data_IF_311049797564
#
_entry.id   IF_311049797564
#
_cell.length_a   1.000
_cell.length_b   1.000
_cell.length_c   1.000
_cell.angle_alpha   90.00
_cell.angle_beta   90.00
_cell.angle_gamma   90.00
#
_symmetry.space_group_name_H-M   'P 1'
#
loop_
_entity.id
_entity.type
_entity.pdbx_description
1 polymer ?
#
# COMPACT_ATOMS: atom_id res chain seq x y z
N UNK A 1 -12.36 -12.79 -30.17
CA UNK A 1 -12.53 -11.62 -29.81
C UNK A 1 -13.46 -12.01 -28.30
N UNK A 2 -14.61 -12.85 -28.46
CA UNK A 2 -15.38 -12.42 -27.23
C UNK A 2 -14.35 -12.91 -26.35
N UNK A 3 -13.97 -14.00 -26.05
CA UNK A 3 -13.14 -14.24 -25.28
C UNK A 3 -11.96 -13.60 -24.73
N UNK A 4 -11.84 -12.42 -25.03
CA UNK A 4 -10.93 -11.78 -25.17
C UNK A 4 -11.45 -10.54 -24.19
N UNK A 5 -12.74 -9.82 -25.13
CA UNK A 5 -13.79 -9.22 -24.57
C UNK A 5 -13.77 -9.36 -22.83
N UNK A 6 -14.27 -10.54 -22.58
CA UNK A 6 -14.73 -11.26 -21.07
C UNK A 6 -13.44 -11.17 -20.70
N UNK A 7 -12.22 -11.21 -20.60
CA UNK A 7 -11.32 -11.22 -19.78
C UNK A 7 -10.89 -9.80 -19.38
N UNK A 8 -10.98 -8.82 -20.13
CA UNK A 8 -11.17 -7.31 -20.13
C UNK A 8 -12.54 -6.58 -18.96
N UNK A 9 -12.89 -7.48 -19.31
CA UNK A 9 -14.83 -6.84 -18.82
C UNK A 9 -14.59 -7.67 -16.86
N UNK A 10 -14.38 -8.68 -17.11
CA UNK A 10 -14.01 -9.41 -15.69
C UNK A 10 -12.30 -8.85 -14.88
N UNK A 11 -11.53 -7.97 -15.59
CA UNK A 11 -10.95 -7.74 -14.84
C UNK A 11 -11.49 -6.29 -14.26
N UNK A 12 -12.22 -5.08 -15.19
CA UNK A 12 -13.01 -3.85 -14.80
C UNK A 12 -13.69 -3.97 -14.04
N UNK A 13 -14.71 -5.25 -13.52
CA UNK A 13 -15.50 -5.51 -12.41
C UNK A 13 -14.70 -5.68 -11.48
N UNK A 14 -13.81 -6.84 -11.66
CA UNK A 14 -12.58 -7.03 -10.46
C UNK A 14 -11.87 -5.43 -9.36
N UNK A 15 -11.77 -4.74 -10.54
CA UNK A 15 -11.39 -3.53 -10.07
C UNK A 15 -12.53 -2.77 -9.33
N UNK A 16 -13.69 -2.60 -9.97
CA UNK A 16 -14.54 -1.88 -9.15
C UNK A 16 -15.04 -2.41 -7.29
N UNK A 17 -15.11 -4.10 -7.97
CA UNK A 17 -15.19 -4.80 -6.18
C UNK A 17 -14.43 -4.88 -5.35
N UNK A 18 -13.07 -4.55 -5.51
CA UNK A 18 -12.14 -4.00 -5.08
C UNK A 18 -12.38 -2.47 -4.64
N UNK A 19 -12.97 -1.81 -4.94
CA UNK A 19 -12.72 -0.27 -4.94
C UNK A 19 -13.98 -0.57 -3.97
N UNK A 20 -14.99 -1.04 -4.22
CA UNK A 20 -16.29 -0.78 -3.29
C UNK A 20 -15.87 -1.64 -1.64
N UNK A 21 -15.00 -2.95 -1.76
CA UNK A 21 -14.87 -3.44 -0.76
C UNK A 21 -13.95 -2.37 0.03
N UNK A 22 -12.33 -1.36 -0.62
CA UNK A 22 -12.26 -0.61 0.15
C UNK A 22 -12.87 0.63 0.74
N UNK A 23 -13.89 1.32 -0.26
CA UNK A 23 -14.68 1.94 0.50
C UNK A 23 -15.20 1.45 1.47
N UNK A 24 -15.94 0.59 1.97
CA UNK A 24 -16.34 -0.48 2.78
C UNK A 24 -15.88 -0.33 4.14
N UNK A 25 -14.43 -0.54 3.94
CA UNK A 25 -13.60 -1.11 5.26
C UNK A 25 -12.57 0.71 5.34
N UNK A 26 -12.79 1.45 4.37
CA UNK A 26 -11.92 2.92 5.10
C UNK A 26 -13.13 3.59 5.24
N UNK A 27 -14.32 4.06 4.60
CA UNK A 27 -14.96 5.60 5.27
C UNK A 27 -15.71 5.36 6.42
N UNK A 28 -15.67 5.90 6.88
CA UNK A 28 -16.33 6.54 8.70
C UNK A 28 -17.77 6.72 8.25
N UNK A 29 -18.53 6.51 6.89
CA UNK A 29 -19.75 6.11 6.33
C UNK A 29 -20.40 4.85 7.24
N UNK A 30 -19.56 3.83 7.33
CA UNK A 30 -19.66 2.06 7.29
C UNK A 30 -19.40 1.88 8.86
N UNK A 31 -19.87 0.74 9.24
CA UNK A 31 -19.45 0.38 10.53
C UNK A 31 -18.31 -0.57 10.80
N UNK A 32 -17.37 -0.55 10.30
CA UNK A 32 -15.95 -0.91 10.51
C UNK A 32 -15.23 -0.09 10.70
N UNK A 33 -15.23 1.04 10.22
CA UNK A 33 -14.79 2.29 10.62
C UNK A 33 -15.19 3.30 11.88
N UNK A 34 -16.37 3.06 12.33
CA UNK A 34 -17.13 3.84 13.03
C UNK A 34 -16.81 2.24 14.63
N UNK A 35 -16.63 1.66 14.31
CA UNK A 35 -15.86 0.44 15.52
C UNK A 35 -14.84 0.88 15.37
N UNK A 36 -13.95 0.92 14.89
CA UNK A 36 -12.61 1.29 15.25
C UNK A 36 -12.23 2.45 16.18
N UNK A 37 -13.05 3.76 15.91
CA UNK A 37 -13.45 4.80 16.57
C UNK A 37 -14.32 4.67 17.81
N UNK A 38 -15.03 3.80 17.78
CA UNK A 38 -16.00 3.09 19.22
C UNK A 38 -15.01 2.73 20.29
N UNK A 39 -14.16 2.09 19.60
CA UNK A 39 -12.83 1.39 20.02
C UNK A 39 -11.72 2.34 21.00
N UNK A 40 -11.69 3.33 20.68
CA UNK A 40 -10.64 4.13 21.35
C UNK A 40 -11.23 5.27 23.16
N UNK A 41 -12.71 4.57 22.92
CA UNK A 41 -13.09 4.74 24.39
C UNK A 41 -12.26 3.85 25.51
N UNK A 42 -11.31 2.77 25.31
CA UNK A 42 -11.03 2.15 25.97
C UNK A 42 -9.84 2.36 25.73
N UNK A 43 -8.87 3.01 24.76
CA UNK A 43 -7.65 3.61 24.53
C UNK A 43 -6.43 3.33 23.26
N UNK A 44 -5.31 3.36 23.19
CA UNK A 44 -4.91 3.31 21.38
C UNK A 44 -4.50 2.08 21.39
N UNK A 45 -4.83 1.44 22.49
CA UNK A 45 -4.10 -0.34 22.50
C UNK A 45 -5.20 -1.13 21.64
N UNK A 46 -6.89 -0.70 21.99
CA UNK A 46 -7.34 -1.32 21.43
C UNK A 46 -7.74 -0.60 20.14
N UNK A 47 -7.77 0.49 20.06
CA UNK A 47 -7.85 1.47 19.14
C UNK A 47 -6.81 0.21 17.59
N UNK A 48 -5.54 -0.08 18.14
CA UNK A 48 -4.15 -0.51 17.23
C UNK A 48 -4.74 -1.84 16.98
N UNK A 49 -5.68 -2.77 18.39
CA UNK A 49 -6.19 -4.22 18.08
C UNK A 49 -7.17 -3.72 16.79
N UNK A 50 -8.17 -3.31 16.83
CA UNK A 50 -9.17 -2.93 15.91
C UNK A 50 -8.68 -3.10 14.59
N UNK A 51 -7.62 -2.39 14.89
CA UNK A 51 -7.26 -1.14 13.33
C UNK A 51 -6.87 -2.48 12.54
N UNK A 52 -5.63 -3.15 13.06
CA UNK A 52 -4.91 -4.44 12.63
C UNK A 52 -6.35 -5.46 11.93
N UNK A 53 -6.85 -6.21 12.94
CA UNK A 53 -8.08 -6.51 12.54
C UNK A 53 -8.78 -6.22 11.40
N UNK A 54 -9.18 -5.23 10.95
CA UNK A 54 -10.12 -4.53 10.12
C UNK A 54 -9.31 -4.90 8.79
N UNK A 55 -8.08 -4.28 8.88
CA UNK A 55 -6.95 -4.49 7.49
C UNK A 55 -6.77 -6.33 7.28
N UNK A 56 -6.86 -7.36 8.30
CA UNK A 56 -6.80 -8.61 7.64
C UNK A 56 -8.02 -9.40 7.65
N UNK A 57 -9.30 -8.04 7.71
CA UNK A 57 -10.40 -9.04 7.43
C UNK A 57 -10.99 -8.58 5.96
N UNK A 58 -10.16 -6.78 5.81
CA UNK A 58 -10.87 -6.66 4.46
C UNK A 58 -10.12 -6.71 3.48
N UNK A 59 -8.66 -7.70 3.23
CA UNK A 59 -8.05 -8.86 2.27
C UNK A 59 -9.06 -9.53 1.41
N UNK A 60 -10.45 -10.23 2.28
CA UNK A 60 -10.90 -10.99 1.77
C UNK A 60 -11.69 -11.03 0.51
N UNK A 61 -12.56 -9.97 0.80
CA UNK A 61 -13.46 -9.62 -1.07
C UNK A 61 -12.35 -9.42 -2.27
N UNK A 62 -11.47 -8.64 -2.14
CA UNK A 62 -10.58 -8.01 -2.78
C UNK A 62 -9.97 -9.47 -3.62
N UNK A 63 -9.29 -10.24 -2.56
CA UNK A 63 -8.76 -11.38 -2.79
C UNK A 63 -9.56 -12.45 -3.36
N UNK A 64 -10.94 -12.51 -3.36
CA UNK A 64 -11.99 -13.62 -3.77
C UNK A 64 -12.24 -12.94 -5.35
N UNK A 65 -12.22 -11.72 -4.98
CA UNK A 65 -12.42 -11.42 -6.48
C UNK A 65 -11.49 -11.16 -7.30
N UNK A 66 -10.15 -11.49 -7.10
CA UNK A 66 -8.79 -11.79 -7.86
C UNK A 66 -8.89 -13.19 -8.44
N UNK A 67 -9.03 -14.34 -7.49
CA UNK A 67 -8.91 -15.10 -7.49
C UNK A 67 -10.46 -15.43 -8.81
N UNK A 68 -11.01 -15.38 -8.53
CA UNK A 68 -12.38 -15.69 -9.45
C UNK A 68 -12.05 -15.23 -11.14
N UNK A 69 -11.86 -13.72 -11.31
CA UNK A 69 -10.71 -13.27 -12.06
C UNK A 69 -9.84 -14.12 -12.87
N UNK A 70 -8.74 -14.41 -12.02
CA UNK A 70 -7.78 -15.19 -12.82
C UNK A 70 -8.16 -16.75 -13.62
N UNK A 71 -9.20 -17.15 -12.56
CA UNK A 71 -9.91 -17.83 -13.37
C UNK A 71 -10.37 -18.06 -14.64
N UNK A 72 -11.42 -17.40 -14.59
CA UNK A 72 -12.04 -16.85 -15.98
C UNK A 72 -11.17 -16.52 -17.08
N UNK A 73 -10.14 -16.02 -17.08
CA UNK A 73 -9.35 -15.27 -17.74
C UNK A 73 -8.29 -16.60 -18.10
N UNK A 74 -8.21 -17.08 -17.42
CA UNK A 74 -7.23 -17.96 -18.07
C UNK A 74 -7.97 -19.31 -19.13
N UNK A 75 -9.19 -19.58 -18.30
CA UNK A 75 -10.13 -20.25 -19.53
C UNK A 75 -10.21 -19.79 -20.18
N UNK A 76 -10.35 -18.37 -20.48
CA UNK A 76 -10.69 -17.61 -21.82
C UNK A 76 -9.25 -17.57 -22.89
N UNK A 77 -8.36 -16.78 -22.23
CA UNK A 77 -7.18 -16.91 -23.09
C UNK A 77 -5.71 -17.13 -22.80
N UNK A 78 -5.59 -17.70 -21.19
CA UNK A 78 -4.83 -18.45 -20.59
C UNK A 78 -3.67 -17.15 -20.22
N UNK A 79 -2.16 -17.26 -20.23
CA UNK A 79 -1.47 -16.31 -19.69
C UNK A 79 -1.81 -14.81 -20.25
N UNK A 80 -2.16 -14.55 -21.79
CA UNK A 80 -2.63 -13.67 -22.15
C UNK A 80 -3.97 -13.40 -21.35
N UNK A 81 -4.84 -13.92 -21.16
CA UNK A 81 -6.06 -13.33 -20.16
C UNK A 81 -6.01 -12.93 -19.09
N UNK A 82 -4.79 -12.85 -18.42
CA UNK A 82 -4.17 -11.86 -17.55
C UNK A 82 -3.53 -10.81 -18.22
N UNK A 83 -2.60 -10.65 -18.66
CA UNK A 83 -2.71 -9.47 -19.08
C UNK A 83 -3.93 -8.36 -19.38
N UNK A 84 -4.85 -9.28 -20.43
CA UNK A 84 -6.45 -8.74 -20.39
C UNK A 84 -7.20 -7.74 -19.67
N UNK A 85 -6.98 -8.93 -18.25
CA UNK A 85 -7.66 -8.68 -17.16
C UNK A 85 -6.70 -7.40 -16.34
N UNK A 86 -5.90 -7.18 -16.41
CA UNK A 86 -4.60 -6.02 -15.77
C UNK A 86 -5.38 -4.96 -16.84
N UNK A 87 -5.23 -5.01 -18.37
CA UNK A 87 -5.78 -4.08 -18.50
C UNK A 87 -6.94 -3.63 -18.44
N UNK A 88 -8.34 -4.51 -17.98
CA UNK A 88 -9.20 -3.98 -17.82
C UNK A 88 -8.89 -3.07 -16.48
N UNK A 89 -8.78 -4.00 -15.63
CA UNK A 89 -8.63 -3.04 -14.02
C UNK A 89 -8.23 -1.56 -14.43
N UNK A 90 -6.94 -1.46 -15.65
CA UNK A 90 -6.72 -0.06 -15.88
C UNK A 90 -6.92 0.82 -16.77
N UNK A 91 -8.04 0.48 -17.20
CA UNK A 91 -9.16 0.63 -18.11
C UNK A 91 -10.05 2.36 -17.98
N UNK A 92 -10.22 2.74 -17.14
CA UNK A 92 -10.67 3.24 -16.36
C UNK A 92 -9.34 4.63 -15.34
N UNK A 93 -8.20 4.22 -15.65
CA UNK A 93 -7.29 4.94 -15.21
C UNK A 93 -7.38 6.20 -15.13
N UNK A 94 -7.70 6.82 -15.96
CA UNK A 94 -7.65 8.65 -15.94
C UNK A 94 -8.51 9.25 -14.88
N UNK A 95 -9.77 7.91 -14.89
CA UNK A 95 -10.69 8.60 -13.73
C UNK A 95 -10.24 8.21 -12.30
N UNK A 96 -9.80 6.95 -12.22
CA UNK A 96 -9.20 6.76 -10.91
C UNK A 96 -7.97 7.58 -10.41
N UNK A 97 -7.16 8.08 -11.38
CA UNK A 97 -6.04 8.97 -10.90
C UNK A 97 -7.17 10.15 -10.54
N UNK A 98 -7.56 10.56 -11.64
CA UNK A 98 -8.45 11.93 -10.79
C UNK A 98 -9.10 11.53 -9.38
N UNK A 99 -9.41 11.04 -9.14
CA UNK A 99 -10.04 10.96 -7.74
C UNK A 99 -9.42 10.79 -6.76
N UNK A 100 -8.23 9.68 -6.82
CA UNK A 100 -6.50 10.03 -6.25
C UNK A 100 -5.99 11.16 -6.08
N UNK A 101 -5.62 11.72 -6.95
CA UNK A 101 -5.15 13.23 -6.61
C UNK A 101 -6.21 14.08 -6.45
N UNK A 102 -7.48 13.75 -6.18
CA UNK A 102 -8.20 14.97 -6.15
C UNK A 102 -7.70 15.05 -3.95
N UNK A 103 -7.63 13.75 -3.32
CA UNK A 103 -7.21 13.99 -2.08
C UNK A 103 -6.30 14.42 -1.72
N UNK A 104 -4.92 14.24 -2.18
CA UNK A 104 -3.85 15.32 -1.47
C UNK A 104 -4.38 16.78 -2.09
N UNK A 105 -4.70 17.03 -3.34
CA UNK A 105 -5.11 18.30 -3.28
C UNK A 105 -6.18 19.27 -1.90
N UNK A 106 -7.01 18.20 -1.51
CA UNK A 106 -8.06 18.57 -0.73
C UNK A 106 -7.10 18.99 0.87
N UNK A 107 -6.86 17.61 0.85
CA UNK A 107 -5.63 18.30 2.21
C UNK A 107 -4.72 19.13 2.29
N UNK A 108 -4.19 19.30 1.33
CA UNK A 108 -3.30 20.85 1.20
C UNK A 108 -4.28 22.18 1.31
N UNK A 109 -5.31 22.11 0.73
CA UNK A 109 -6.32 23.01 0.92
C UNK A 109 -6.84 23.47 2.31
N UNK A 110 -6.94 22.32 2.69
CA UNK A 110 -7.16 22.72 4.35
C UNK A 110 -6.31 22.76 5.47
N UNK A 111 -4.66 22.71 5.13
CA UNK A 111 -3.57 22.79 5.83
C UNK A 111 -3.50 24.36 5.46
N UNK A 112 -3.79 25.01 4.39
CA UNK A 112 -3.29 26.49 3.89
C UNK A 112 -4.36 27.32 4.60
N UNK A 113 -5.22 26.50 4.65
CA UNK A 113 -6.69 27.58 5.27
C UNK A 113 -6.47 27.77 7.14
N UNK A 114 -5.80 26.71 7.64
CA UNK A 114 -5.47 26.79 8.88
C UNK A 114 -4.55 27.23 9.19
N UNK A 115 -2.96 27.58 8.25
CA UNK A 115 -2.07 28.18 8.35
C UNK A 115 -2.23 29.66 8.02
N UNK A 116 -3.40 30.18 7.30
CA UNK A 116 -3.92 31.12 6.86
C UNK A 116 -4.88 31.48 7.76
N UNK A 117 -5.04 31.26 9.04
CA UNK A 117 -6.35 31.50 9.85
C UNK A 117 -7.74 31.75 9.30
N UNK A 118 -8.17 30.77 7.85
CA UNK A 118 -9.03 31.10 7.97
C UNK A 118 -10.38 30.59 8.42
N UNK A 119 -11.50 31.07 8.05
CA UNK A 119 -13.18 30.96 9.32
C UNK A 119 -13.11 29.67 9.68
N UNK A 120 -13.47 29.30 10.32
CA UNK A 120 -14.30 27.58 10.78
C UNK A 120 -14.85 26.86 9.46
N UNK A 121 -15.96 27.77 9.02
CA UNK A 121 -16.77 27.17 8.03
C UNK A 121 -15.45 26.38 6.66
N UNK A 122 -14.79 27.10 6.30
CA UNK A 122 -13.63 26.61 5.28
C UNK A 122 -13.16 25.58 5.88
N UNK A 123 -12.42 25.38 6.70
CA UNK A 123 -12.21 24.41 7.53
C UNK A 123 -13.08 23.19 7.30
N UNK A 124 -13.95 23.11 8.10
CA UNK A 124 -15.64 22.73 8.24
C UNK A 124 -15.41 21.75 6.73
N UNK A 125 -15.50 22.73 5.44
CA UNK A 125 -15.65 21.59 4.11
C UNK A 125 -14.34 21.26 3.82
N UNK A 126 -13.26 21.94 4.09
CA UNK A 126 -11.91 21.37 3.87
C UNK A 126 -11.35 19.44 4.41
N UNK A 127 -12.23 19.10 5.85
CA UNK A 127 -11.78 18.83 6.61
C UNK A 127 -13.02 17.50 5.46
N UNK A 128 -14.24 17.85 4.97
CA UNK A 128 -15.51 17.11 4.35
C UNK A 128 -14.47 16.15 3.17
N UNK A 129 -13.82 17.24 2.54
CA UNK A 129 -13.34 17.34 1.27
C UNK A 129 -11.59 16.10 1.64
N UNK A 130 -11.04 15.87 2.34
CA UNK A 130 -10.03 15.29 3.00
C UNK A 130 -10.72 13.89 3.51
N UNK A 131 -11.56 13.90 4.21
CA UNK A 131 -12.07 12.50 4.85
C UNK A 131 -12.58 11.44 3.48
N UNK A 132 -12.96 12.33 2.39
CA UNK A 132 -13.27 12.06 1.24
C UNK A 132 -12.65 11.31 0.04
N UNK A 133 -11.16 11.82 0.18
CA UNK A 133 -9.66 11.82 -0.30
C UNK A 133 -8.98 10.77 0.30
N UNK A 134 -9.14 10.57 1.77
CA UNK A 134 -8.84 9.12 2.23
C UNK A 134 -9.04 8.06 2.16
N UNK A 135 -10.75 8.49 1.59
CA UNK A 135 -11.36 6.54 1.10
C UNK A 135 -10.50 6.68 -0.55
N UNK A 136 -10.71 7.44 -1.07
CA UNK A 136 -10.35 8.39 -2.61
C UNK A 136 -8.72 7.29 -2.87
N UNK A 137 -7.89 7.64 -1.88
CA UNK A 137 -6.26 7.36 -1.95
C UNK A 137 -6.51 5.77 -1.93
N UNK A 138 -7.03 5.51 -0.63
CA UNK A 138 -7.15 3.83 -0.43
C UNK A 138 -7.68 3.21 -1.49
N UNK A 139 -8.99 3.71 -2.63
CA UNK A 139 -9.40 3.08 -3.65
C UNK A 139 -8.19 2.77 -4.90
N UNK A 140 -7.73 4.18 -5.27
CA UNK A 140 -6.48 3.95 -5.69
C UNK A 140 -5.48 3.21 -5.53
N UNK A 141 -4.65 2.99 -4.08
CA UNK A 141 -4.10 1.81 -3.86
C UNK A 141 -4.72 0.50 -4.11
N UNK A 142 -6.21 0.37 -3.88
CA UNK A 142 -6.41 -1.01 -4.07
C UNK A 142 -6.53 -1.18 -5.46
N UNK A 143 -6.74 -0.28 -6.12
CA UNK A 143 -6.84 -0.44 -7.91
C UNK A 143 -5.29 -0.87 -8.23
N UNK A 144 -4.14 -0.15 -7.71
CA UNK A 144 -3.04 0.01 -7.78
C UNK A 144 -1.91 -1.49 -7.29
N UNK A 145 -2.48 -2.24 -6.52
CA UNK A 145 -2.23 -3.60 -6.24
C UNK A 145 -2.86 -4.21 -6.78
N UNK A 146 -4.66 -4.31 -6.94
CA UNK A 146 -4.99 -5.42 -8.13
C UNK A 146 -4.67 -5.55 -9.43
N UNK A 147 -3.97 -4.50 -10.37
CA UNK A 147 -3.61 -4.09 -11.03
C UNK A 147 -1.86 -4.75 -11.41
N UNK A 148 -1.17 -4.70 -10.63
CA UNK A 148 -0.05 -4.59 -10.17
C UNK A 148 -0.26 -6.56 -9.91
N UNK A 149 -1.05 -6.69 -9.43
CA UNK A 149 -1.31 -8.57 -9.03
C UNK A 149 -1.39 -9.81 -10.51
N UNK A 150 -1.86 -8.60 -11.39
CA UNK A 150 -2.50 -9.17 -13.02
C UNK A 150 -1.25 -8.96 -13.79
N UNK A 151 -0.95 -7.94 -14.00
CA UNK A 151 0.16 -7.84 -14.68
C UNK A 151 1.44 -8.15 -14.44
N UNK A 152 1.83 -8.27 -13.03
CA UNK A 152 2.71 -9.44 -12.51
C UNK A 152 2.99 -11.06 -12.92
N UNK A 153 1.52 -11.42 -12.58
CA UNK A 153 1.21 -12.82 -13.30
C UNK A 153 1.72 -12.93 -15.10
N UNK A 154 0.96 -12.11 -15.63
CA UNK A 154 1.27 -12.00 -16.93
C UNK A 154 2.72 -12.27 -16.95
N UNK A 155 3.87 -11.25 -16.42
CA UNK A 155 4.71 -11.43 -16.44
C UNK A 155 5.74 -12.29 -15.94
N UNK A 156 4.95 -12.97 -15.13
CA UNK A 156 5.49 -14.46 -14.69
C UNK A 156 5.43 -15.60 -15.65
N UNK A 157 4.36 -15.75 -16.64
CA UNK A 157 3.89 -16.52 -17.41
C UNK A 157 4.80 -15.93 -19.04
N UNK A 158 5.62 -14.74 -18.96
CA UNK A 158 6.58 -14.27 -20.25
C UNK A 158 7.53 -14.84 -20.30
N UNK A 159 7.77 -14.78 -18.59
CA UNK A 159 9.25 -15.10 -17.77
C UNK A 159 9.70 -16.81 -17.97
N UNK A 160 8.31 -17.68 -17.62
CA UNK A 160 8.28 -19.01 -17.65
C UNK A 160 8.83 -19.17 -19.31
N UNK A 161 8.00 -18.79 -19.96
CA UNK A 161 8.10 -19.08 -21.29
C UNK A 161 9.17 -18.82 -21.84
N UNK A 162 10.10 -17.60 -21.50
CA UNK A 162 11.97 -16.86 -22.42
C UNK A 162 12.77 -17.78 -21.61
N UNK A 163 12.57 -18.41 -20.61
CA UNK A 163 13.18 -18.91 -19.56
C UNK A 163 13.31 -21.03 -20.36
N UNK A 164 12.57 -20.99 -21.04
CA UNK A 164 12.00 -22.46 -21.83
C UNK A 164 11.71 -23.41 -20.09
N UNK A 165 10.70 -22.94 -19.20
CA UNK A 165 10.46 -23.95 -18.03
C UNK A 165 9.13 -24.65 -19.04
N UNK A 166 9.11 -25.60 -19.11
CA UNK A 166 7.69 -26.72 -19.36
C UNK A 166 6.67 -26.26 -18.66
N UNK A 167 7.28 -26.85 -16.84
CA UNK A 167 6.16 -26.83 -16.10
C UNK A 167 6.91 -26.66 -14.77
N UNK A 168 6.38 -25.86 -14.41
CA UNK A 168 7.09 -25.00 -13.15
C UNK A 168 6.00 -25.73 -11.79
N UNK A 169 6.52 -26.82 -10.94
CA UNK A 169 6.59 -28.15 -9.89
C UNK A 169 6.91 -27.47 -8.98
N UNK A 170 5.51 -27.59 -8.07
CA UNK A 170 5.90 -26.92 -6.80
C UNK A 170 6.33 -27.69 -5.69
N UNK A 171 6.21 -29.14 -5.91
CA UNK A 171 7.01 -30.05 -5.44
C UNK A 171 8.84 -30.34 -5.70
N UNK A 172 9.21 -29.23 -6.88
CA UNK A 172 10.92 -29.11 -7.00
C UNK A 172 11.07 -28.19 -5.46
N UNK A 173 12.43 -28.70 -4.69
CA UNK A 173 12.74 -28.24 -3.59
C UNK A 173 13.28 -26.89 -4.26
N UNK A 174 13.80 -26.51 -5.33
CA UNK A 174 14.51 -25.12 -6.17
C UNK A 174 13.06 -24.32 -6.18
N UNK A 175 11.95 -24.64 -6.37
CA UNK A 175 10.44 -23.79 -6.68
C UNK A 175 9.96 -23.68 -5.19
N UNK A 176 9.76 -24.69 -4.35
CA UNK A 176 9.65 -24.49 -2.77
C UNK A 176 10.41 -23.51 -2.13
N UNK A 177 11.61 -23.71 -2.01
CA UNK A 177 12.24 -22.85 -1.75
C UNK A 177 12.00 -21.28 -2.30
N UNK A 178 12.54 -20.92 -3.44
CA UNK A 178 11.99 -19.78 -4.10
C UNK A 178 11.08 -19.30 -3.62
N UNK A 179 9.96 -20.03 -3.74
CA UNK A 179 8.43 -19.45 -3.09
C UNK A 179 8.49 -19.17 -1.83
N UNK A 180 9.23 -19.49 -1.10
CA UNK A 180 9.16 -19.34 0.64
C UNK A 180 10.18 -17.64 0.59
N UNK A 181 11.53 -17.80 -0.07
CA UNK A 181 12.22 -16.86 -0.17
C UNK A 181 11.40 -15.54 -0.79
N UNK A 182 10.72 -15.72 -1.94
CA UNK A 182 9.85 -14.33 -2.38
C UNK A 182 8.67 -14.29 -1.62
N UNK A 183 7.94 -15.00 -0.63
CA UNK A 183 6.79 -14.90 0.19
C UNK A 183 7.58 -13.82 1.25
N UNK A 184 8.87 -14.35 1.85
CA UNK A 184 9.16 -13.31 2.90
C UNK A 184 9.94 -11.68 2.59
N UNK A 185 9.83 -11.64 0.65
CA UNK A 185 10.38 -10.18 0.55
C UNK A 185 9.87 -8.94 0.85
N UNK A 186 8.12 -9.12 0.49
CA UNK A 186 7.19 -8.24 1.32
C UNK A 186 7.32 -7.73 2.83
N UNK A 187 7.50 -8.47 3.53
CA UNK A 187 7.70 -8.63 5.02
C UNK A 187 9.42 -7.98 5.09
N UNK A 188 10.26 -8.09 4.79
CA UNK A 188 11.99 -7.75 4.69
C UNK A 188 11.64 -6.28 4.05
N UNK A 189 11.00 -5.83 2.94
CA UNK A 189 10.83 -4.71 2.24
C UNK A 189 10.12 -3.98 3.44
N UNK A 190 9.06 -4.24 3.52
CA UNK A 190 7.84 -3.33 4.69
C UNK A 190 8.79 -3.12 6.20
N UNK A 191 9.59 -4.32 7.02
CA UNK A 191 10.60 -3.91 8.01
C UNK A 191 11.75 -2.90 7.57
N UNK A 192 12.08 -2.54 6.61
CA UNK A 192 12.89 -1.56 5.78
C UNK A 192 12.42 -0.25 6.47
N UNK A 193 10.88 -0.13 5.33
CA UNK A 193 10.55 1.33 5.00
C UNK A 193 9.48 1.67 6.65
N UNK A 194 9.36 0.80 7.01
CA UNK A 194 8.32 0.90 8.68
C UNK A 194 9.74 1.86 9.55
N UNK A 195 11.05 1.24 9.55
CA UNK A 195 11.72 1.64 10.31
C UNK A 195 12.56 2.70 9.59
N UNK A 196 12.91 3.18 8.74
CA UNK A 196 13.13 4.13 7.90
C UNK A 196 12.14 5.20 8.36
N UNK A 197 10.86 5.08 8.04
CA UNK A 197 9.77 6.38 8.93
C UNK A 197 9.75 6.52 10.37
N UNK A 198 10.18 5.16 11.23
CA UNK A 198 10.03 5.64 12.75
C UNK A 198 11.84 5.96 12.99
N UNK A 199 12.65 6.20 12.26
CA UNK A 199 13.94 6.49 12.71
C UNK A 199 13.76 8.80 12.55
N UNK A 200 13.23 8.57 10.95
CA UNK A 200 12.83 10.00 10.86
C UNK A 200 12.07 10.95 11.61
N UNK A 201 10.85 9.82 11.79
CA UNK A 201 9.58 10.76 12.83
C UNK A 201 10.20 10.60 14.29
N UNK A 202 11.00 10.16 14.83
CA UNK A 202 11.81 10.50 15.77
C UNK A 202 12.80 11.89 15.66
N UNK A 203 13.27 11.54 14.62
CA UNK A 203 14.64 13.17 14.40
C UNK A 203 13.92 14.25 14.78
N UNK A 204 12.62 14.15 13.84
CA UNK A 204 11.15 14.91 13.84
C UNK A 204 10.73 15.63 14.66
N UNK A 205 10.12 14.39 15.60
CA UNK A 205 9.63 14.77 17.01
C UNK A 205 10.56 15.60 17.78
N UNK A 206 12.17 15.48 17.79
CA UNK A 206 12.95 16.15 18.58
C UNK A 206 13.27 16.78 18.17
N UNK A 207 13.37 17.58 16.85
CA UNK A 207 13.65 18.99 16.24
C UNK A 207 12.57 20.06 17.10
N UNK A 208 10.84 18.99 16.59
CA UNK A 208 9.37 20.07 17.17
C UNK A 208 9.95 20.73 18.26
N UNK A 209 10.07 19.52 19.28
CA UNK A 209 10.46 19.47 20.94
C UNK A 209 11.26 20.61 21.24
N UNK A 210 12.48 20.64 20.14
CA UNK A 210 13.73 21.57 20.53
C UNK A 210 13.11 23.23 20.42
N UNK A 211 11.87 23.27 19.17
CA UNK A 211 11.86 24.83 18.89
C UNK A 211 10.68 25.02 19.51
N UNK A 212 9.89 24.12 20.30
CA UNK A 212 8.86 24.35 21.15
C UNK A 212 9.49 24.69 22.81
N UNK A 213 10.50 24.53 22.81
CA UNK A 213 11.06 25.06 24.19
C UNK A 213 11.59 26.69 24.07
N UNK A 214 11.33 27.50 22.67
CA UNK A 214 11.16 28.62 22.77
C UNK A 214 9.88 29.09 22.91
N UNK A 215 9.90 30.02 23.79
CA UNK A 215 8.54 30.36 24.41
C UNK A 215 7.78 31.51 23.14
N UNK A 216 8.75 31.92 22.57
CA UNK A 216 7.97 32.64 21.60
C UNK A 216 7.37 32.11 20.32
N UNK A 217 8.39 31.09 20.14
CA UNK A 217 7.32 30.50 18.94
C UNK A 217 6.40 29.47 19.45
N UNK A 218 6.19 29.02 20.78
CA UNK A 218 5.32 28.43 21.46
C UNK A 218 3.75 29.21 21.56
N UNK A 219 4.30 30.52 21.54
CA UNK A 219 3.09 31.95 22.03
C UNK A 219 2.63 32.02 20.54
N UNK A 220 3.28 31.23 19.49
CA UNK A 220 2.95 31.66 18.23
C UNK A 220 3.17 33.14 17.49
N UNK A 221 4.57 34.08 18.38
CA UNK A 221 4.76 35.07 18.53
C UNK A 221 6.19 35.49 17.41
N UNK A 222 7.01 34.23 16.97
CA UNK A 222 8.06 33.90 16.47
C UNK A 222 7.62 32.74 14.96
N UNK A 223 8.24 33.10 14.08
CA UNK A 223 7.85 31.73 13.51
C UNK A 223 9.25 30.65 13.55
N UNK A 224 8.41 29.78 13.66
CA UNK A 224 9.31 28.29 13.81
C UNK A 224 10.12 28.32 12.15
N UNK A 225 11.28 27.20 12.54
CA UNK A 225 12.66 27.09 11.80
C UNK A 225 11.73 25.63 11.01
N UNK A 226 10.82 26.22 9.89
CA UNK A 226 10.58 24.79 9.10
C UNK A 226 11.62 24.19 7.94
N UNK A 227 12.75 24.84 7.48
CA UNK A 227 13.91 24.36 6.82
C UNK A 227 14.53 22.97 7.55
N UNK A 228 14.85 23.43 9.13
CA UNK A 228 15.19 21.92 10.06
C UNK A 228 14.38 20.90 9.10
N UNK A 229 13.18 21.28 9.68
CA UNK A 229 12.37 19.65 9.56
C UNK A 229 11.90 19.33 8.19
N UNK A 230 12.63 20.52 6.82
CA UNK A 230 12.64 20.35 5.43
C UNK A 230 13.42 19.06 5.13
N UNK A 231 15.06 19.42 6.13
CA UNK A 231 16.30 18.89 5.72
C UNK A 231 16.21 17.34 6.52
N UNK A 232 15.43 17.04 7.56
CA UNK A 232 15.58 15.78 8.06
C UNK A 232 14.96 15.06 7.32
N UNK A 233 13.00 15.44 6.87
CA UNK A 233 12.76 14.43 6.22
C UNK A 233 13.60 14.00 4.55
N UNK A 234 14.27 15.24 4.01
CA UNK A 234 14.81 15.22 2.68
C UNK A 234 16.07 14.52 3.00
N UNK A 235 16.43 14.21 4.15
CA UNK A 235 18.08 13.87 4.02
C UNK A 235 17.59 12.49 4.44
N UNK A 236 16.81 12.09 5.56
CA UNK A 236 16.11 10.75 6.11
C UNK A 236 15.63 9.82 4.68
N UNK A 237 14.71 10.64 3.77
CA UNK A 237 14.17 9.90 2.40
C UNK A 237 15.20 9.56 1.68
N UNK A 238 16.23 10.36 1.31
CA UNK A 238 17.52 10.08 0.31
C UNK A 238 18.34 8.51 0.43
N UNK A 239 18.53 8.80 2.22
CA UNK A 239 19.51 8.00 2.49
C UNK A 239 18.99 6.75 2.39
N UNK A 240 17.53 6.41 3.25
CA UNK A 240 17.00 5.40 3.52
C UNK A 240 16.05 5.05 2.45
N UNK A 241 15.48 5.20 1.11
CA UNK A 241 15.88 4.65 -0.14
C UNK A 241 16.33 3.59 -0.98
N UNK A 242 17.65 3.97 -0.31
CA UNK A 242 18.41 2.87 -1.28
C UNK A 242 18.44 1.53 -0.75
N UNK A 243 18.21 1.06 0.61
CA UNK A 243 18.64 -0.34 1.30
C UNK A 243 16.92 -1.50 -0.16
N UNK A 244 15.73 -0.31 0.52
CA UNK A 244 14.72 -1.17 -0.43
C UNK A 244 14.62 -1.18 -1.78
N UNK A 245 14.95 -0.42 -2.61
CA UNK A 245 15.74 -0.26 -3.84
C UNK A 245 16.23 -1.38 -4.20
N UNK A 246 17.53 -1.36 -3.87
CA UNK A 246 18.25 -2.50 -3.64
C UNK A 246 17.63 -3.19 -3.52
N UNK A 247 17.34 -3.82 -2.58
CA UNK A 247 16.57 -5.06 -2.31
C UNK A 247 15.60 -5.86 -3.40
N UNK A 248 14.73 -4.95 -3.66
CA UNK A 248 13.71 -5.24 -5.32
C UNK A 248 14.78 -5.66 -6.24
N UNK A 249 15.48 -4.93 -6.57
CA UNK A 249 16.39 -4.58 -8.05
C UNK A 249 17.41 -5.85 -7.82
N UNK A 250 17.83 -6.38 -7.31
CA UNK A 250 18.85 -7.35 -6.41
C UNK A 250 18.42 -8.95 -6.35
N UNK A 251 17.06 -9.02 -5.56
CA UNK A 251 16.34 -9.79 -5.66
C UNK A 251 16.45 -11.02 -6.71
N UNK A 252 15.63 -10.56 -7.82
CA UNK A 252 15.46 -11.56 -8.89
C UNK A 252 16.90 -11.89 -9.50
N UNK A 253 17.55 -10.74 -9.85
CA UNK A 253 19.19 -11.01 -10.49
C UNK A 253 19.76 -12.05 -9.88
N UNK A 254 20.21 -11.95 -7.96
CA UNK A 254 21.18 -12.38 -7.33
C UNK A 254 20.23 -14.21 -7.23
N UNK A 255 18.89 -13.90 -7.14
CA UNK A 255 18.46 -15.34 -7.47
C UNK A 255 18.40 -16.23 -9.15
N UNK A 256 18.05 -15.17 -9.87
CA UNK A 256 18.71 -16.10 -10.96
C UNK A 256 19.98 -16.10 -11.10
N UNK A 257 21.28 -15.71 -10.95
CA UNK A 257 22.24 -15.82 -11.12
C UNK A 257 22.84 -17.49 -10.44
N UNK A 258 22.79 -16.83 -8.99
CA UNK A 258 22.78 -18.16 -8.36
C UNK A 258 22.00 -19.68 -8.08
N UNK A 259 20.83 -19.82 -8.03
CA UNK A 259 20.49 -20.32 -7.93
C UNK A 259 19.26 -21.13 -8.86
N UNK A 260 19.18 -19.98 -10.13
CA UNK A 260 18.61 -20.14 -11.40
C UNK A 260 17.49 -20.28 -11.55
N UNK A 261 16.60 -20.46 -12.91
CA UNK A 261 15.66 -20.20 -13.48
C UNK A 261 14.50 -20.71 -12.65
N UNK A 262 14.73 -21.96 -11.73
CA UNK A 262 13.32 -22.54 -11.30
C UNK A 262 13.03 -21.89 -9.90
N UNK A 263 14.46 -21.58 -9.24
CA UNK A 263 14.00 -21.36 -7.84
C UNK A 263 13.25 -19.33 -8.09
N UNK A 264 13.89 -18.85 -8.98
CA UNK A 264 13.58 -17.36 -9.11
C UNK A 264 11.95 -17.80 -9.88
N UNK A 265 11.58 -18.70 -10.61
CA UNK A 265 10.01 -19.09 -10.93
C UNK A 265 9.29 -19.33 -9.86
N UNK A 266 10.05 -19.90 -8.55
CA UNK A 266 9.20 -20.07 -7.20
C UNK A 266 9.39 -18.88 -6.43
N UNK A 267 10.02 -17.78 -6.66
CA UNK A 267 10.19 -16.52 -6.19
C UNK A 267 9.51 -14.79 -6.03
N UNK A 268 8.76 -15.25 -7.86
CA UNK A 268 7.96 -14.38 -8.13
C UNK A 268 6.58 -14.63 -7.68
N UNK A 269 6.18 -16.16 -8.12
CA UNK A 269 4.55 -15.95 -7.34
C UNK A 269 4.64 -16.00 -5.75
N UNK A 270 5.81 -16.62 -5.15
CA UNK A 270 5.62 -16.42 -3.83
C UNK A 270 5.61 -14.87 -3.15
N UNK A 271 6.54 -14.05 -4.15
CA UNK A 271 6.75 -12.24 -3.86
C UNK A 271 4.97 -11.99 -3.81
N UNK A 272 4.04 -12.59 -4.99
CA UNK A 272 3.26 -11.78 -5.65
C UNK A 272 2.30 -12.27 -4.51
N UNK A 273 2.16 -13.72 -4.24
CA UNK A 273 0.86 -13.99 -3.03
C UNK A 273 0.89 -13.89 -1.70
N UNK A 274 2.13 -13.32 -1.45
CA UNK A 274 2.38 -12.63 0.08
C UNK A 274 2.36 -11.31 -0.11
N UNK A 275 2.60 -10.57 -0.90
CA UNK A 275 3.34 -8.95 -1.33
C UNK A 275 1.10 -8.53 -1.09
N UNK A 276 0.48 -9.35 -2.02
CA UNK A 276 -0.57 -8.21 -2.24
C UNK A 276 -1.27 -8.73 -0.96
N UNK A 277 -1.06 -9.61 0.09
CA UNK A 277 -2.02 -9.69 1.34
C UNK A 277 -1.58 -8.34 1.96
N UNK A 278 -0.55 -7.66 2.41
CA UNK A 278 0.82 -7.08 2.75
C UNK A 278 0.30 -6.02 2.26
N UNK A 279 0.14 -5.56 1.37
CA UNK A 279 -0.22 -4.11 0.54
C UNK A 279 -1.55 -3.80 0.97
N UNK A 280 -2.61 -4.77 0.78
CA UNK A 280 -4.07 -4.44 0.95
C UNK A 280 -4.14 -3.88 2.59
N UNK A 281 -3.99 -4.81 3.29
CA UNK A 281 -3.80 -4.70 4.62
C UNK A 281 -3.40 -3.71 5.11
N UNK A 282 -2.32 -3.59 5.21
CA UNK A 282 -1.38 -1.83 5.50
C UNK A 282 -2.46 -1.07 4.65
N UNK A 283 -2.48 -0.68 3.82
CA UNK A 283 -3.22 0.39 3.21
C UNK A 283 -4.68 0.64 3.84
N UNK A 284 -5.36 -0.14 4.23
CA UNK A 284 -6.72 -0.25 4.19
C UNK A 284 -6.51 -0.06 5.90
N UNK A 285 -5.76 -0.69 6.73
CA UNK A 285 -5.46 -0.39 8.13
C UNK A 285 -5.47 1.35 8.33
N UNK A 286 -4.58 1.81 7.57
CA UNK A 286 -4.22 3.18 8.11
C UNK A 286 -5.36 4.14 7.41
N UNK A 287 -5.39 3.68 6.49
CA UNK A 287 -6.52 4.52 5.75
C UNK A 287 -8.06 4.81 6.74
N UNK A 288 -8.21 3.38 7.43
CA UNK A 288 -9.41 3.34 8.34
C UNK A 288 -9.08 4.04 9.61
N UNK A 289 -8.02 3.88 10.40
CA UNK A 289 -7.27 4.81 11.35
C UNK A 289 -7.53 5.98 10.97
N UNK A 290 -7.30 6.77 10.10
CA UNK A 290 -6.76 8.31 9.49
C UNK A 290 -8.65 8.74 10.21
N UNK A 291 -9.47 7.98 8.94
CA UNK A 291 -11.01 8.19 8.91
C UNK A 291 -11.88 8.15 10.12
N UNK A 292 -11.16 6.92 11.55
CA UNK A 292 -11.05 7.04 12.16
C UNK A 292 -11.52 8.28 13.30
N UNK A 293 -10.15 8.98 13.27
CA UNK A 293 -9.50 9.83 13.38
C UNK A 293 -10.74 11.06 12.84
N UNK A 294 -10.79 10.88 11.69
CA UNK A 294 -11.82 12.17 11.25
C UNK A 294 -13.36 12.01 11.45
N UNK A 295 -12.87 11.04 11.77
CA UNK A 295 -14.55 10.59 12.42
C UNK A 295 -14.65 10.90 14.44
N UNK A 296 -14.12 10.88 15.18
CA UNK A 296 -13.96 11.48 16.24
C UNK A 296 -13.84 13.32 15.94
N UNK A 297 -12.92 13.78 15.10
CA UNK A 297 -13.05 15.33 14.74
C UNK A 297 -14.38 15.96 14.74
N UNK A 298 -15.09 15.13 13.85
CA UNK A 298 -16.34 15.32 13.36
C UNK A 298 -17.59 15.45 14.48
N UNK A 299 -16.76 14.91 15.97
CA UNK A 299 -18.06 14.95 17.10
C UNK A 299 -18.67 13.20 16.31
N UNK A 300 -18.41 12.27 15.90
CA UNK A 300 -19.15 11.16 15.51
C UNK A 300 -19.52 10.12 16.68
N UNK A 301 -18.80 10.09 17.63
CA UNK A 301 -19.12 8.90 18.71
C UNK A 301 -20.35 9.91 19.45
N UNK A 302 -21.01 9.00 20.26
CA UNK A 302 -22.26 8.71 20.72
C UNK A 302 -22.08 9.61 21.60
N UNK A 303 -21.13 9.92 22.61
CA UNK A 303 -20.83 10.67 23.45
C UNK A 303 -20.80 12.51 22.92
N UNK A 304 -21.23 13.43 22.38
CA UNK A 304 -20.69 14.36 22.01
C UNK A 304 -19.37 15.39 22.81
N UNK A 305 -19.06 15.17 23.82
CA UNK A 305 -18.42 16.02 24.90
C UNK A 305 -16.65 14.98 24.07
N UNK A 306 -16.94 13.91 23.94
CA UNK A 306 -15.38 12.91 23.48
C UNK A 306 -14.68 13.56 22.26
N UNK A 307 -14.69 15.15 21.44
CA UNK A 307 -14.27 15.48 20.34
C UNK A 307 -13.15 15.77 20.17
N UNK A 308 -12.15 16.54 19.94
CA UNK A 308 -11.07 16.91 19.64
C UNK A 308 -10.45 17.28 20.67
N UNK A 309 -9.12 16.70 20.65
CA UNK A 309 -8.82 17.12 22.36
C UNK A 309 -8.90 15.96 23.48
N UNK A 310 -9.41 15.43 23.33
CA UNK A 310 -10.68 14.24 23.81
C UNK A 310 -9.08 13.16 24.33
N UNK A 311 -9.58 12.70 25.34
CA UNK A 311 -8.03 11.22 25.40
C UNK A 311 -9.07 10.44 24.44
N UNK A 312 -9.76 9.88 23.86
CA UNK A 312 -10.08 9.26 22.36
C UNK A 312 -9.60 9.81 21.20
N UNK A 313 -9.41 11.26 20.98
CA UNK A 313 -9.54 11.64 20.01
C UNK A 313 -7.96 11.34 19.92
N UNK A 314 -6.94 12.01 20.70
CA UNK A 314 -5.60 11.48 21.46
C UNK A 314 -5.15 9.75 20.88
N UNK A 315 -6.28 9.22 21.47
CA UNK A 315 -6.00 7.58 21.35
C UNK A 315 -6.26 7.03 19.66
N UNK A 316 -6.98 7.95 18.67
CA UNK A 316 -6.94 7.84 17.07
C UNK A 316 -5.89 8.45 16.67
N UNK A 317 -5.20 9.48 16.80
CA UNK A 317 -4.16 10.12 16.65
C UNK A 317 -3.20 8.94 16.83
N UNK A 318 -2.94 8.43 18.15
CA UNK A 318 -1.63 7.33 17.52
C UNK A 318 -2.16 6.31 16.88
N UNK A 319 -3.31 5.61 16.53
CA UNK A 319 -3.35 5.10 15.57
C UNK A 319 -2.99 5.32 14.11
N UNK A 320 -3.71 6.65 13.80
CA UNK A 320 -3.46 7.44 12.45
C UNK A 320 -1.87 7.75 12.12
N UNK A 321 -0.98 8.03 13.47
CA UNK A 321 0.12 7.90 13.20
C UNK A 321 1.37 6.71 13.19
N UNK A 322 0.64 5.87 13.01
CA UNK A 322 0.76 3.85 13.50
C UNK A 322 0.57 3.66 12.17
N UNK A 323 -0.35 4.04 11.54
CA UNK A 323 -1.00 3.69 9.70
C UNK A 323 -0.68 4.51 9.11
N UNK A 324 0.61 5.75 9.34
CA UNK A 324 0.90 6.69 8.06
C UNK A 324 1.92 5.79 7.46
N UNK A 325 3.26 5.59 7.72
CA UNK A 325 3.78 4.09 7.12
C UNK A 325 3.38 3.50 6.92
N UNK A 326 1.96 2.54 7.42
CA UNK A 326 1.66 1.38 6.51
C UNK A 326 1.09 2.06 5.16
N UNK A 327 -0.22 2.91 5.42
CA UNK A 327 -0.37 3.54 3.76
C UNK A 327 -0.17 4.09 2.76
N UNK A 328 0.73 5.05 3.65
CA UNK A 328 1.82 5.99 2.48
C UNK A 328 3.11 5.18 1.80
N UNK A 329 3.79 4.39 2.63
CA UNK A 329 5.08 4.07 2.86
C UNK A 329 5.12 2.57 2.21
N UNK A 330 4.71 1.68 3.36
CA UNK A 330 5.51 0.53 2.89
C UNK A 330 3.94 -0.34 1.61
N UNK A 331 3.11 -0.37 2.47
CA UNK A 331 1.83 -0.95 1.49
C UNK A 331 1.69 -0.26 0.31
N UNK A 332 1.92 0.67 0.17
CA UNK A 332 1.60 0.82 -2.01
C UNK A 332 3.17 0.55 -2.47
N UNK A 333 3.79 0.98 -1.81
CA UNK A 333 5.53 0.56 -2.06
C UNK A 333 5.48 -1.39 -2.80
N UNK A 334 4.97 -2.20 -1.64
CA UNK A 334 4.94 -3.18 -2.00
C UNK A 334 4.24 -3.63 -3.62
N UNK A 335 3.30 -2.97 -3.90
CA UNK A 335 2.94 -3.14 -5.41
C UNK A 335 3.66 -3.15 -6.34
N UNK A 336 4.69 -1.91 -6.24
CA UNK A 336 6.11 -1.52 -6.99
C UNK A 336 6.90 -2.93 -6.72
N UNK A 337 6.90 -3.23 -5.47
CA UNK A 337 8.01 -4.32 -5.46
C UNK A 337 7.82 -5.74 -6.31
N UNK A 338 6.40 -5.96 -6.62
CA UNK A 338 6.10 -7.31 -7.04
C UNK A 338 5.93 -7.11 -8.54
N UNK A 339 5.42 -5.54 -8.79
CA UNK A 339 5.82 -5.39 -10.37
C UNK A 339 6.80 -5.15 -10.93
N UNK A 340 8.28 -4.62 -10.11
CA UNK A 340 9.31 -4.97 -10.95
C UNK A 340 10.37 -5.90 -10.89
N UNK A 341 10.33 -6.96 -9.71
CA UNK A 341 10.63 -7.73 -10.06
C UNK A 341 10.59 -8.94 -11.53
N UNK A 342 8.95 -9.04 -10.86
CA UNK A 342 8.63 -9.51 -12.30
C UNK A 342 9.02 -9.09 -14.08
N UNK A 343 9.17 -7.60 -13.91
CA UNK A 343 9.45 -6.92 -15.12
C UNK A 343 10.99 -7.68 -15.28
N UNK A 344 11.71 -7.00 -14.28
CA UNK A 344 13.19 -7.48 -14.08
C UNK A 344 13.70 -8.97 -14.24
N UNK A 345 12.72 -9.73 -14.19
CA UNK A 345 13.24 -11.10 -14.47
C UNK A 345 13.19 -11.21 -15.67
N UNK A 346 11.59 -10.67 -16.28
CA UNK A 346 11.50 -11.12 -17.53
C UNK A 346 12.76 -10.67 -18.58
N UNK A 347 13.52 -9.34 -18.50
CA UNK A 347 14.52 -8.74 -19.16
C UNK A 347 15.85 -9.95 -18.80
N UNK A 348 16.10 -10.15 -17.69
CA UNK A 348 17.09 -11.02 -17.52
C UNK A 348 16.92 -12.16 -17.50
N UNK A 349 15.88 -12.71 -18.14
CA UNK A 349 15.60 -14.66 -18.97
C UNK A 349 16.87 -14.66 -19.16
N UNK A 350 17.38 -13.92 -20.60
CA UNK A 350 18.83 -14.93 -21.43
C UNK A 350 19.69 -14.79 -20.21
N UNK A 351 20.14 -13.73 -19.58
CA UNK A 351 21.51 -13.85 -18.64
C UNK A 351 21.21 -15.11 -17.62
N UNK A 352 20.04 -15.65 -16.83
CA UNK A 352 19.15 -16.73 -16.51
C UNK A 352 19.96 -18.01 -17.34
N UNK A 353 19.18 -17.77 -17.97
CA UNK A 353 19.35 -19.12 -19.39
C UNK A 353 20.88 -19.14 -19.32
N UNK A 354 21.88 -18.25 -20.01
CA UNK A 354 22.90 -18.27 -20.13
C UNK A 354 24.09 -19.61 -18.81
N UNK A 355 25.68 -19.82 -19.13
CA UNK A 355 26.10 -20.00 -18.71
C UNK A 355 26.40 -19.49 -17.13
N UNK A 356 25.76 -18.49 -16.55
CA UNK A 356 25.65 -17.43 -15.53
C UNK A 356 25.06 -17.97 -14.60
N UNK A 357 23.50 -18.31 -14.91
CA UNK A 357 22.43 -19.10 -14.10
C UNK A 357 23.04 -20.64 -13.29
N UNK A 358 22.52 -20.12 -12.55
CA UNK A 358 22.50 -21.71 -11.34
C UNK A 358 24.03 -21.46 -10.82
N UNK A 359 24.90 -20.69 -10.73
CA UNK A 359 25.88 -20.91 -10.36
C UNK A 359 26.05 -22.30 -8.99
N UNK A 360 25.46 -21.88 -8.43
CA UNK A 360 25.52 -22.72 -6.86
C UNK A 360 24.41 -23.89 -6.97
N UNK A 361 23.41 -24.12 -7.59
CA UNK A 361 22.33 -25.38 -7.93
C UNK A 361 22.66 -26.15 -9.35
N UNK A 362 24.23 -25.75 -9.94
CA UNK A 362 24.39 -26.44 -11.11
C UNK A 362 24.82 -27.95 -11.46
#
# INVERSE_FOLDING_TARGET
KWHALLCVLCGLWSGLLIGYSTEYFTSNSYRPVQEIAESCETGAATNIIYGLSLGYISVLPPILAMALTIYLSYHCAGLYGYALAALGILSTMSIALTIDAYGPISDNAGGIAEMAHMGHEIREITDALDAAGNTTAAIGKGFAIGSAAFVALALYGAYVSRVGITTVNLLDARVMAGLLLGAMLPYWFSALTMKSVGVAAMDMVNEIRRQFQDPAIAAGTREPDYESCVNIATGAALQQMVAPACLVMLAPIVTGILFGRYTLAGLLPGALVSGVQVAISASNTGGAWDNAKKYIEKGGLRDKSKGKGSPQHAAAVIGDTVGDPLKDTSGPALNILVKLMAIISVVFAPVVQSRLGGIIVK
#
